data_IF_161993774617
#
_entry.id   IF_161993774617
#
_cell.length_a   1.000
_cell.length_b   1.000
_cell.length_c   1.000
_cell.angle_alpha   90.00
_cell.angle_beta   90.00
_cell.angle_gamma   90.00
#
_symmetry.space_group_name_H-M   'P 1'
#
loop_
_entity.id
_entity.type
_entity.pdbx_description
1 polymer ?
#
# COMPACT_ATOMS: atom_id res chain seq x y z
N UNK A 1 -4.01 13.50 -16.39
CA UNK A 1 -4.81 12.81 -15.23
C UNK A 1 -6.01 11.68 -15.35
N UNK A 2 -5.06 10.92 -14.21
CA UNK A 2 -6.12 9.41 -14.79
C UNK A 2 -7.29 10.25 -13.87
N UNK A 3 -8.30 9.21 -14.53
CA UNK A 3 -9.51 9.55 -14.18
C UNK A 3 -10.25 9.11 -12.54
N UNK A 4 -10.54 9.88 -12.06
CA UNK A 4 -10.68 9.84 -10.35
C UNK A 4 -11.78 8.45 -9.86
N UNK A 5 -12.18 8.10 -11.13
CA UNK A 5 -13.66 7.33 -11.27
C UNK A 5 -13.17 5.86 -10.37
N UNK A 6 -12.23 5.38 -9.60
CA UNK A 6 -11.61 4.42 -9.17
C UNK A 6 -11.32 4.29 -7.40
N UNK A 7 -11.35 5.41 -7.34
CA UNK A 7 -10.82 5.66 -5.52
C UNK A 7 -12.16 5.45 -4.43
N UNK A 8 -11.99 3.89 -4.94
CA UNK A 8 -12.91 3.24 -3.44
C UNK A 8 -11.95 3.36 -1.98
N UNK A 9 -12.44 4.02 -0.58
CA UNK A 9 -11.92 4.19 0.43
C UNK A 9 -11.88 2.52 0.77
N UNK A 10 -10.87 2.18 0.52
CA UNK A 10 -10.95 0.66 0.76
C UNK A 10 -9.10 0.67 1.35
N UNK A 11 -9.09 0.17 2.50
CA UNK A 11 -7.24 -0.70 3.02
C UNK A 11 -6.21 -0.22 2.20
N UNK A 12 -6.44 -0.82 0.83
CA UNK A 12 -5.63 -1.38 -0.15
C UNK A 12 -4.96 0.30 -0.87
N UNK A 13 -6.24 1.00 -1.51
CA UNK A 13 -5.94 1.94 -1.47
C UNK A 13 -5.78 3.11 -1.09
N UNK A 14 -5.96 3.27 0.52
CA UNK A 14 -5.83 4.20 1.05
C UNK A 14 -4.11 5.22 0.68
N UNK A 15 -3.37 4.34 0.48
CA UNK A 15 -1.70 5.06 0.39
C UNK A 15 -2.33 6.29 -0.71
N UNK A 16 -2.90 5.95 -2.20
CA UNK A 16 -2.68 6.61 -3.07
C UNK A 16 -4.09 7.68 -3.01
N UNK A 17 -5.25 7.41 -2.05
CA UNK A 17 -6.02 8.21 -1.78
C UNK A 17 -5.41 9.49 -0.56
N UNK A 18 -4.83 8.93 0.52
CA UNK A 18 -4.14 9.99 1.31
C UNK A 18 -2.84 10.76 0.47
N UNK A 19 -2.38 10.05 -0.46
CA UNK A 19 -1.61 11.18 -1.36
C UNK A 19 -2.17 11.92 -2.46
N UNK A 20 -3.99 11.41 -3.05
CA UNK A 20 -4.28 12.29 -3.91
C UNK A 20 -4.75 13.61 -2.93
N UNK A 21 -5.34 13.71 -1.70
CA UNK A 21 -5.74 14.56 -0.83
C UNK A 21 -4.72 15.09 0.00
N UNK A 22 -3.14 14.69 -0.01
CA UNK A 22 -2.13 15.63 0.70
C UNK A 22 -1.57 16.49 -0.65
N UNK A 23 -1.75 16.27 -1.64
CA UNK A 23 -1.17 16.82 -2.87
C UNK A 23 -2.22 17.66 -3.71
N UNK A 24 -3.40 17.72 -3.14
CA UNK A 24 -4.51 18.93 -3.41
C UNK A 24 -3.93 20.51 -3.79
N UNK A 25 -4.11 20.71 -4.52
CA UNK A 25 -3.85 22.83 -4.45
C UNK A 25 -4.78 22.73 -4.44
N UNK A 26 -5.31 23.93 -4.11
CA UNK A 26 -6.68 24.92 -4.23
C UNK A 26 -5.86 26.06 -4.73
N UNK A 27 -6.84 26.45 -5.92
CA UNK A 27 -8.08 26.35 -6.71
C UNK A 27 -8.12 24.81 -7.50
N UNK A 28 -9.31 24.04 -7.15
CA UNK A 28 -9.62 22.88 -7.77
C UNK A 28 -10.79 23.06 -8.60
N UNK A 29 -10.52 22.41 -9.93
CA UNK A 29 -11.67 22.20 -10.98
C UNK A 29 -13.18 21.66 -10.37
N UNK A 30 -14.48 22.38 -10.35
CA UNK A 30 -15.63 21.68 -10.07
C UNK A 30 -15.88 20.62 -10.48
N UNK A 31 -15.59 20.34 -11.35
CA UNK A 31 -15.96 18.68 -11.69
C UNK A 31 -15.20 17.77 -10.81
N UNK A 32 -14.00 17.97 -10.72
CA UNK A 32 -12.97 16.63 -9.84
C UNK A 32 -13.87 16.74 -8.05
N UNK A 33 -13.83 18.63 -7.90
CA UNK A 33 -14.55 18.37 -6.49
C UNK A 33 -15.96 17.97 -6.42
N UNK A 34 -16.92 17.75 -7.34
CA UNK A 34 -17.81 17.17 -7.16
C UNK A 34 -17.86 15.31 -7.35
N UNK A 35 -17.14 15.35 -7.98
CA UNK A 35 -16.82 13.78 -7.97
C UNK A 35 -15.87 13.19 -6.89
N UNK A 36 -15.24 13.90 -6.52
CA UNK A 36 -14.19 13.32 -4.66
C UNK A 36 -15.60 13.62 -3.73
N UNK A 37 -16.37 14.15 -3.67
CA UNK A 37 -17.25 14.78 -3.04
C UNK A 37 -18.73 13.27 -2.89
N UNK A 38 -18.85 13.26 -4.02
CA UNK A 38 -19.44 12.22 -4.25
C UNK A 38 -19.27 10.43 -4.08
N UNK A 39 -18.09 10.11 -4.14
CA UNK A 39 -17.08 9.31 -3.59
C UNK A 39 -17.00 9.15 -1.90
N UNK A 40 -16.80 10.13 -1.38
CA UNK A 40 -16.83 10.17 0.30
C UNK A 40 -18.22 10.79 0.82
N UNK A 41 -18.82 11.00 0.20
CA UNK A 41 -20.30 11.01 0.58
C UNK A 41 -20.91 9.70 0.70
N UNK A 42 -21.01 8.92 -0.35
CA UNK A 42 -21.45 7.47 -0.13
C UNK A 42 -20.66 6.78 0.81
N UNK A 43 -19.18 6.94 0.68
CA UNK A 43 -18.79 5.82 1.80
C UNK A 43 -18.66 6.35 2.94
N UNK A 44 -19.17 7.48 3.45
CA UNK A 44 -19.99 8.22 4.59
C UNK A 44 -21.00 7.35 5.31
N UNK A 45 -21.95 7.62 4.09
CA UNK A 45 -23.51 7.01 3.79
C UNK A 45 -23.02 5.50 4.17
N UNK A 46 -22.44 4.91 3.62
CA UNK A 46 -22.50 3.42 3.85
C UNK A 46 -21.06 2.95 4.90
N UNK A 47 -20.80 3.88 5.95
CA UNK A 47 -19.77 3.56 6.88
C UNK A 47 -21.04 3.40 8.07
N UNK A 48 -20.41 2.39 8.99
CA UNK A 48 -20.61 1.68 10.46
C UNK A 48 -20.07 2.28 11.64
N UNK A 49 -20.41 2.82 12.26
CA UNK A 49 -19.49 3.56 13.57
C UNK A 49 -19.34 2.66 14.26
N UNK A 50 -17.90 2.73 14.68
CA UNK A 50 -17.19 1.55 15.12
C UNK A 50 -18.16 1.39 16.77
N UNK A 51 -17.95 0.15 17.45
CA UNK A 51 -18.53 0.32 18.85
C UNK A 51 -17.93 1.07 19.85
N UNK A 52 -18.60 1.25 20.82
CA UNK A 52 -18.52 2.50 21.38
C UNK A 52 -17.44 2.51 22.38
N UNK A 53 -16.19 3.12 22.63
CA UNK A 53 -14.95 1.97 23.05
C UNK A 53 -14.24 3.35 23.69
N UNK A 54 -14.04 3.25 24.90
CA UNK A 54 -12.88 4.17 25.44
C UNK A 54 -12.15 5.31 24.24
N UNK A 55 -11.31 4.28 23.79
CA UNK A 55 -10.10 4.77 22.95
C UNK A 55 -10.84 5.95 21.64
N UNK A 56 -12.22 5.18 21.05
CA UNK A 56 -12.98 5.97 20.23
C UNK A 56 -13.53 7.04 20.82
N UNK A 57 -13.67 7.40 21.48
CA UNK A 57 -14.74 8.58 22.29
C UNK A 57 -13.86 9.64 22.66
N UNK A 58 -12.33 9.46 22.77
CA UNK A 58 -11.20 10.14 23.33
C UNK A 58 -10.76 11.13 21.66
N UNK A 59 -10.78 10.18 20.37
CA UNK A 59 -10.20 10.51 19.23
C UNK A 59 -11.41 11.42 18.73
N UNK A 60 -12.75 11.06 19.08
CA UNK A 60 -14.30 11.82 18.37
C UNK A 60 -14.18 13.30 19.53
N UNK A 61 -13.59 13.42 20.42
CA UNK A 61 -13.55 14.52 21.29
C UNK A 61 -12.47 15.31 20.72
N UNK A 62 -11.25 15.08 20.55
CA UNK A 62 -9.95 15.63 19.57
C UNK A 62 -10.52 16.03 18.63
N UNK A 63 -10.77 15.11 17.78
CA UNK A 63 -12.02 15.82 16.09
C UNK A 63 -12.96 17.34 16.27
N UNK A 64 -13.57 17.04 17.27
CA UNK A 64 -14.53 17.79 17.73
C UNK A 64 -14.18 19.02 17.99
N UNK A 65 -13.02 19.36 18.40
CA UNK A 65 -12.50 20.31 19.31
C UNK A 65 -11.44 21.04 18.03
N UNK A 66 -11.10 19.87 17.37
CA UNK A 66 -10.06 20.46 16.30
C UNK A 66 -10.62 21.26 15.61
N UNK A 67 -12.11 20.32 15.21
CA UNK A 67 -13.17 20.95 14.11
C UNK A 67 -13.58 22.13 14.32
N UNK A 68 -14.02 22.52 15.34
CA UNK A 68 -14.48 23.97 15.86
C UNK A 68 -13.81 24.95 15.83
N UNK A 69 -12.01 24.54 16.19
CA UNK A 69 -11.16 25.18 15.70
C UNK A 69 -10.91 25.75 14.68
N UNK A 70 -11.05 24.94 13.49
CA UNK A 70 -11.22 25.51 12.01
C UNK A 70 -12.37 26.41 11.55
N UNK A 71 -13.23 26.34 12.29
CA UNK A 71 -14.49 27.52 12.21
C UNK A 71 -15.81 26.68 11.51
N UNK A 72 -15.89 25.56 11.53
CA UNK A 72 -16.88 24.99 11.27
C UNK A 72 -18.59 24.88 12.31
N UNK A 73 -19.20 25.64 12.29
CA UNK A 73 -20.05 25.95 12.90
C UNK A 73 -21.20 25.45 13.14
N UNK A 74 -21.21 24.39 11.55
CA UNK A 74 -22.93 23.91 11.78
C UNK A 74 -23.16 22.22 12.05
N UNK A 75 -23.39 22.02 13.26
CA UNK A 75 -24.00 21.00 13.75
C UNK A 75 -23.81 19.63 12.77
N UNK A 76 -24.27 19.52 11.78
CA UNK A 76 -24.39 19.00 10.89
C UNK A 76 -23.27 18.21 10.15
N UNK A 77 -22.77 19.49 9.62
CA UNK A 77 -21.11 19.46 9.24
C UNK A 77 -20.69 18.81 9.84
N UNK A 78 -20.08 19.24 11.05
CA UNK A 78 -19.34 18.46 11.77
C UNK A 78 -19.35 17.40 12.31
N UNK A 79 -20.94 16.67 12.20
CA UNK A 79 -21.06 15.01 12.52
C UNK A 79 -20.40 14.36 11.33
N UNK A 80 -20.65 15.16 10.04
CA UNK A 80 -20.30 14.39 8.77
C UNK A 80 -19.17 14.06 8.72
N UNK A 81 -17.88 15.46 8.99
CA UNK A 81 -16.90 15.68 9.10
C UNK A 81 -15.89 14.81 10.30
N UNK A 82 -16.81 14.78 11.57
CA UNK A 82 -16.38 13.66 12.14
C UNK A 82 -16.15 11.98 11.42
N UNK A 83 -17.82 11.80 10.76
CA UNK A 83 -17.96 10.61 10.52
C UNK A 83 -17.31 10.15 9.48
N UNK A 84 -16.34 10.95 8.66
CA UNK A 84 -15.44 10.83 7.20
C UNK A 84 -13.87 10.50 7.77
N UNK A 85 -13.49 11.41 9.33
CA UNK A 85 -12.16 11.03 9.38
C UNK A 85 -12.11 9.78 10.08
N UNK A 86 -13.43 9.38 11.14
CA UNK A 86 -13.39 7.80 11.57
C UNK A 86 -13.05 7.34 10.52
N UNK A 87 -13.76 7.48 9.67
CA UNK A 87 -14.15 6.35 8.61
C UNK A 87 -12.26 5.68 7.66
N UNK A 88 -11.83 7.04 7.81
CA UNK A 88 -9.98 7.40 7.21
C UNK A 88 -9.19 6.58 8.07
N UNK A 89 -9.29 7.09 9.41
CA UNK A 89 -9.16 6.50 10.52
C UNK A 89 -8.32 4.71 10.79
N UNK A 90 -10.11 4.47 10.72
CA UNK A 90 -10.40 2.89 10.63
C UNK A 90 -9.53 2.02 9.71
N UNK A 91 -9.83 3.12 8.39
CA UNK A 91 -9.03 2.66 6.74
C UNK A 91 -7.68 2.65 7.13
N UNK A 92 -6.98 3.88 7.78
CA UNK A 92 -5.61 3.99 8.10
C UNK A 92 -5.10 2.79 9.33
N UNK A 93 -6.38 2.38 10.02
CA UNK A 93 -5.61 1.36 10.85
C UNK A 93 -5.44 -0.23 10.62
N UNK A 94 -6.42 -0.22 9.41
CA UNK A 94 -6.43 -1.20 8.47
C UNK A 94 -5.54 -1.61 7.67
N UNK A 95 -5.23 -0.47 6.77
CA UNK A 95 -4.28 -0.07 5.99
C UNK A 95 -2.45 -0.68 6.83
N UNK A 96 -2.38 0.27 7.79
CA UNK A 96 -1.26 -0.13 9.40
C UNK A 96 -1.10 -1.59 9.61
N UNK A 97 -2.03 -2.14 9.51
CA UNK A 97 -2.28 -4.03 10.75
C UNK A 97 -1.59 -4.54 9.07
N UNK A 98 -2.53 -4.66 7.81
CA UNK A 98 -2.15 -5.33 6.68
C UNK A 98 -0.70 -4.98 6.25
N UNK A 99 0.22 -4.30 6.32
CA UNK A 99 1.27 -3.54 5.77
C UNK A 99 2.13 -4.39 6.63
N UNK A 100 1.98 -4.22 7.87
CA UNK A 100 3.00 -4.57 9.06
C UNK A 100 2.52 -6.52 8.81
N UNK A 101 1.63 -6.78 8.65
CA UNK A 101 1.85 -8.72 8.61
C UNK A 101 2.03 -8.73 7.43
N UNK A 102 2.13 -8.20 6.12
CA UNK A 102 2.82 -8.68 4.75
C UNK A 102 4.14 -8.31 4.99
N UNK A 103 4.35 -7.30 5.60
CA UNK A 103 6.14 -7.01 5.84
C UNK A 103 6.68 -8.38 6.61
N UNK A 104 5.83 -8.78 8.10
CA UNK A 104 6.31 -9.98 9.02
C UNK A 104 6.92 -11.67 7.63
N UNK A 105 5.10 -11.08 6.73
CA UNK A 105 5.46 -12.52 6.09
C UNK A 105 6.49 -12.18 4.71
N UNK A 106 6.92 -11.39 3.95
CA UNK A 106 8.32 -11.24 3.43
C UNK A 106 9.18 -11.70 4.04
N UNK A 107 9.52 -10.80 5.17
CA UNK A 107 10.53 -11.15 6.05
C UNK A 107 11.05 -12.55 6.11
N UNK A 108 9.66 -13.27 6.89
CA UNK A 108 9.93 -14.72 6.77
C UNK A 108 10.33 -15.54 5.69
N UNK A 109 9.61 -15.37 4.44
CA UNK A 109 10.22 -15.77 3.14
C UNK A 109 11.69 -15.53 2.92
N UNK A 110 11.75 -13.90 3.20
CA UNK A 110 13.22 -13.88 2.77
C UNK A 110 14.42 -14.83 3.69
N UNK A 111 13.87 -15.28 5.12
CA UNK A 111 14.86 -15.94 6.09
C UNK A 111 14.82 -17.38 5.43
N UNK A 112 13.32 -17.74 4.82
CA UNK A 112 13.40 -19.38 4.26
C UNK A 112 13.84 -19.25 2.90
N UNK A 113 14.45 -18.51 2.19
CA UNK A 113 14.97 -18.39 0.91
C UNK A 113 16.73 -18.52 1.19
N UNK A 114 17.14 -17.82 2.16
CA UNK A 114 18.61 -17.46 2.56
C UNK A 114 18.86 -18.69 3.32
N UNK A 115 17.98 -19.49 4.19
CA UNK A 115 18.29 -20.69 4.87
C UNK A 115 18.46 -21.95 3.06
N UNK A 116 17.04 -21.66 2.57
CA UNK A 116 17.24 -22.78 1.40
C UNK A 116 18.51 -23.03 0.93
N UNK A 117 19.06 -21.88 0.04
CA UNK A 117 19.92 -20.84 -0.53
C UNK A 117 21.26 -21.84 0.58
N UNK A 118 21.48 -21.77 1.93
CA UNK A 118 22.90 -22.16 2.31
C UNK A 118 23.28 -23.48 2.70
N UNK A 119 21.61 -24.10 2.56
CA UNK A 119 21.28 -25.47 2.61
C UNK A 119 21.66 -26.15 1.39
N UNK A 120 21.40 -25.41 0.47
CA UNK A 120 21.46 -26.06 -1.00
C UNK A 120 22.94 -25.45 -1.16
N UNK A 121 24.10 -24.78 -1.07
CA UNK A 121 25.15 -25.05 -0.96
C UNK A 121 26.05 -25.70 -0.47
N UNK A 122 25.74 -25.58 0.68
CA UNK A 122 26.42 -26.75 1.75
C UNK A 122 26.17 -28.52 1.57
N UNK A 123 25.17 -28.95 0.92
CA UNK A 123 25.21 -30.60 0.50
C UNK A 123 25.30 -30.57 -1.13
N UNK A 124 25.07 -29.59 -1.86
CA UNK A 124 25.95 -29.08 -3.06
C UNK A 124 27.63 -29.18 -3.00
N UNK A 125 28.31 -28.91 -2.07
CA UNK A 125 29.24 -28.90 -1.97
C UNK A 125 29.55 -30.56 -1.18
N UNK A 126 29.08 -30.85 -0.79
CA UNK A 126 29.33 -32.47 0.39
C UNK A 126 29.04 -33.21 -0.82
N UNK A 127 28.11 -33.22 -1.38
CA UNK A 127 27.83 -34.20 -2.44
C UNK A 127 28.47 -33.68 -3.54
N UNK A 128 29.48 -32.92 -4.26
CA UNK A 128 30.43 -32.63 -5.03
C UNK A 128 31.74 -32.99 -4.54
N UNK A 129 32.46 -33.07 -3.25
CA UNK A 129 33.03 -33.76 -2.76
C UNK A 129 33.61 -35.24 -2.49
N UNK A 130 31.64 -36.10 -1.98
CA UNK A 130 31.74 -37.37 -2.56
C UNK A 130 31.89 -37.92 -3.54
N UNK A 131 31.10 -36.90 -4.58
CA UNK A 131 31.20 -37.79 -6.51
C UNK A 131 32.81 -37.55 -6.64
N UNK A 132 33.27 -36.27 -6.33
CA UNK A 132 35.30 -36.18 -6.35
C UNK A 132 35.86 -37.42 -6.20
N UNK A 133 35.77 -37.53 -4.48
CA UNK A 133 36.24 -38.75 -3.85
C UNK A 133 35.92 -40.12 -4.69
N UNK A 134 35.04 -40.57 -4.98
CA UNK A 134 34.15 -41.93 -5.26
C UNK A 134 35.11 -41.94 -7.05
N UNK A 135 34.87 -41.13 -7.31
CA UNK A 135 35.27 -41.29 -8.74
C UNK A 135 36.95 -41.26 -9.06
N UNK A 136 37.77 -40.47 -8.11
CA UNK A 136 39.29 -40.62 -7.83
C UNK A 136 39.69 -42.06 -7.71
N UNK A 137 38.92 -42.88 -6.98
CA UNK A 137 38.61 -44.29 -5.67
C UNK A 137 38.62 -45.18 -7.41
N UNK A 138 37.09 -44.86 -7.95
CA UNK A 138 36.97 -45.65 -9.28
C UNK A 138 38.06 -45.68 -10.27
N UNK A 139 38.92 -44.48 -10.22
CA UNK A 139 39.72 -44.44 -11.66
C UNK A 139 41.00 -45.33 -10.93
N UNK A 140 41.25 -45.26 -9.61
CA UNK A 140 42.52 -45.70 -9.01
C UNK A 140 42.47 -47.69 -8.81
N UNK A 141 41.48 -48.57 -8.50
CA UNK A 141 40.92 -49.19 -8.37
C UNK A 141 40.53 -50.31 -9.49
N UNK A 142 40.91 -50.83 -10.75
CA UNK A 142 40.33 -52.03 -11.72
C UNK A 142 39.08 -52.59 -11.05
N UNK A 143 39.01 -53.25 -9.71
CA UNK A 143 37.89 -53.83 -9.15
C UNK A 143 36.53 -52.98 -8.50
N UNK A 144 37.05 -51.77 -8.87
CA UNK A 144 35.78 -50.98 -8.46
C UNK A 144 34.37 -51.73 -8.10
N UNK A 145 33.79 -51.88 -7.17
CA UNK A 145 32.55 -52.77 -6.74
C UNK A 145 31.47 -51.48 -7.62
N UNK A 146 30.25 -52.63 -8.29
CA UNK A 146 29.43 -51.38 -8.55
C UNK A 146 28.62 -50.74 -7.20
N UNK A 147 28.43 -50.91 -6.27
CA UNK A 147 28.05 -49.97 -5.55
C UNK A 147 29.02 -48.10 -5.52
N UNK A 148 30.24 -48.12 -5.98
CA UNK A 148 31.05 -46.47 -5.91
C UNK A 148 30.99 -46.22 -7.10
N UNK A 149 30.55 -46.82 -8.32
CA UNK A 149 29.84 -46.23 -9.28
C UNK A 149 28.68 -45.76 -9.24
N UNK A 150 27.46 -46.49 -8.92
CA UNK A 150 26.44 -46.10 -7.99
C UNK A 150 26.60 -44.81 -7.25
N UNK A 151 27.61 -44.84 -6.49
CA UNK A 151 27.67 -43.60 -5.38
C UNK A 151 27.71 -42.46 -5.86
N UNK A 152 28.88 -42.45 -7.04
CA UNK A 152 29.67 -41.73 -7.88
C UNK A 152 28.50 -40.65 -8.16
N UNK A 153 27.33 -41.64 -9.35
CA UNK A 153 26.05 -40.75 -10.16
C UNK A 153 25.02 -40.61 -9.34
N UNK A 154 25.29 -40.74 -8.25
CA UNK A 154 24.28 -40.15 -7.04
C UNK A 154 24.75 -39.38 -6.53
N UNK A 155 25.87 -38.63 -6.08
CA UNK A 155 26.24 -38.00 -5.94
C UNK A 155 26.57 -36.56 -6.45
N UNK A 156 27.05 -37.15 -7.85
CA UNK A 156 27.48 -36.36 -8.90
C UNK A 156 25.52 -35.43 -9.40
N UNK A 157 24.58 -36.47 -9.32
CA UNK A 157 23.11 -35.56 -9.47
C UNK A 157 22.65 -34.64 -8.58
N UNK A 158 22.93 -35.34 -7.15
CA UNK A 158 22.74 -34.56 -6.40
C UNK A 158 23.08 -33.03 -6.13
N UNK A 159 24.48 -32.82 -6.18
CA UNK A 159 25.28 -31.72 -6.44
C UNK A 159 24.94 -30.64 -7.59
N UNK A 160 24.52 -31.52 -8.91
CA UNK A 160 23.84 -30.70 -9.78
C UNK A 160 22.45 -30.12 -9.39
N UNK A 161 21.11 -30.89 -9.03
CA UNK A 161 20.20 -30.50 -8.47
C UNK A 161 20.67 -29.58 -7.99
N UNK A 162 21.19 -29.70 -6.57
CA UNK A 162 21.76 -28.86 -5.49
C UNK A 162 22.47 -27.55 -5.86
N UNK A 163 22.51 -27.18 -7.18
CA UNK A 163 23.84 -26.27 -7.65
C UNK A 163 23.14 -25.51 -8.76
N UNK A 164 21.73 -26.49 -9.40
CA UNK A 164 20.19 -25.72 -10.12
C UNK A 164 19.35 -25.06 -9.74
N UNK A 165 19.26 -25.40 -8.47
CA UNK A 165 18.77 -24.74 -7.46
C UNK A 165 18.76 -23.67 -6.88
N UNK A 166 19.89 -23.21 -7.12
CA UNK A 166 20.83 -21.59 -6.30
C UNK A 166 20.15 -20.68 -7.62
N UNK A 167 19.98 -20.51 -8.84
CA UNK A 167 19.51 -19.30 -9.57
C UNK A 167 18.19 -18.83 -9.43
N UNK A 168 17.47 -20.25 -8.78
CA UNK A 168 15.75 -19.55 -8.41
C UNK A 168 15.47 -19.37 -7.69
N UNK A 169 15.92 -19.39 -6.53
CA UNK A 169 16.33 -19.49 -5.00
C UNK A 169 16.52 -17.39 -5.18
N UNK A 170 17.70 -17.21 -5.93
CA UNK A 170 18.36 -15.67 -6.26
C UNK A 170 17.26 -15.19 -6.87
N UNK A 171 16.59 -16.00 -7.62
CA UNK A 171 15.36 -14.78 -8.11
C UNK A 171 14.39 -14.95 -7.80
N UNK A 172 13.95 -15.24 -6.81
CA UNK A 172 12.71 -15.63 -5.55
C UNK A 172 13.32 -14.78 -4.44
N UNK A 173 14.56 -14.59 -4.04
CA UNK A 173 15.28 -13.40 -3.22
C UNK A 173 14.74 -12.06 -3.85
N UNK A 174 15.32 -12.10 -5.04
CA UNK A 174 15.17 -10.61 -5.71
C UNK A 174 13.93 -10.26 -5.88
N UNK A 175 12.45 -11.25 -5.70
CA UNK A 175 11.57 -10.20 -5.89
C UNK A 175 10.97 -10.13 -4.93
N UNK A 176 10.83 -11.15 -3.44
CA UNK A 176 10.44 -10.38 -2.46
C UNK A 176 11.23 -9.66 -2.20
N UNK A 177 12.38 -9.21 -2.23
CA UNK A 177 12.91 -7.95 -1.83
C UNK A 177 12.17 -6.63 -2.77
N UNK A 178 11.83 -6.91 -3.54
CA UNK A 178 11.26 -5.86 -4.64
C UNK A 178 9.98 -5.65 -4.14
N UNK A 179 8.93 -6.74 -3.64
CA UNK A 179 7.49 -6.50 -3.20
C UNK A 179 7.77 -6.20 -1.94
N UNK A 180 9.20 -6.57 -0.96
CA UNK A 180 9.08 -5.71 0.56
C UNK A 180 9.19 -4.25 0.07
N UNK A 181 10.08 -3.61 -0.54
CA UNK A 181 10.52 -2.24 -1.00
C UNK A 181 9.22 -1.26 -1.51
N UNK A 182 8.80 -2.02 -2.69
CA UNK A 182 7.56 -1.47 -2.76
C UNK A 182 6.41 -1.45 -1.51
N UNK A 183 6.27 -2.35 -0.86
CA UNK A 183 5.65 -2.24 0.26
C UNK A 183 5.93 -0.74 1.93
N UNK A 184 6.80 -1.23 1.65
CA UNK A 184 7.69 0.06 2.32
C UNK A 184 7.60 1.47 2.10
N UNK A 185 7.71 1.67 0.69
CA UNK A 185 7.51 2.61 -0.32
C UNK A 185 5.91 3.15 -0.29
N UNK A 186 5.22 2.49 -0.59
CA UNK A 186 3.57 2.76 0.56
C UNK A 186 3.52 2.89 1.59
N UNK A 187 4.02 2.20 2.19
CA UNK A 187 3.48 2.69 3.75
C UNK A 187 3.35 4.05 4.24
N UNK A 188 1.90 4.53 4.95
CA UNK A 188 1.66 5.53 5.62
C UNK A 188 2.11 5.07 7.21
N UNK A 189 3.02 5.96 7.94
CA UNK A 189 3.44 5.27 8.69
C UNK A 189 2.41 6.27 9.71
N UNK A 190 2.18 8.09 9.65
CA UNK A 190 2.26 8.73 9.92
C UNK A 190 0.81 9.66 9.14
N UNK A 191 -0.23 9.87 9.72
CA UNK A 191 -1.21 10.52 9.02
C UNK A 191 -1.47 12.00 9.58
N UNK A 192 -1.51 13.27 8.90
CA UNK A 192 -1.56 14.25 9.18
C UNK A 192 -2.84 14.88 9.02
N UNK A 193 -3.67 14.67 10.57
CA UNK A 193 -5.14 15.19 11.18
C UNK A 193 -5.69 16.42 10.83
N UNK A 194 -4.25 17.53 11.08
CA UNK A 194 -5.18 18.43 11.21
C UNK A 194 -5.20 19.15 9.50
N UNK A 195 -4.23 18.50 8.20
CA UNK A 195 -4.16 18.44 6.95
C UNK A 195 -5.29 18.35 6.50
N UNK A 196 -5.78 16.70 6.53
CA UNK A 196 -6.94 16.63 6.57
C UNK A 196 -8.32 16.97 6.41
N UNK A 197 -8.65 17.45 8.31
CA UNK A 197 -9.85 18.54 8.95
C UNK A 197 -9.61 19.22 7.66
N UNK A 198 -8.35 20.36 7.49
CA UNK A 198 -8.33 21.73 6.51
C UNK A 198 -8.80 21.41 5.11
N UNK A 199 -8.46 20.05 4.83
CA UNK A 199 -8.55 19.83 3.28
C UNK A 199 -9.58 19.48 2.82
N UNK A 200 -10.54 18.39 3.63
CA UNK A 200 -11.68 18.04 3.33
C UNK A 200 -12.87 18.87 4.12
N UNK A 201 -12.76 19.61 4.91
CA UNK A 201 -13.50 21.06 5.13
C UNK A 201 -14.04 21.94 4.04
N UNK A 202 -12.31 22.32 3.02
CA UNK A 202 -12.95 23.04 2.03
C UNK A 202 -13.08 22.19 0.54
N UNK A 203 -13.06 20.67 0.36
CA UNK A 203 -13.51 20.03 -0.37
C UNK A 203 -14.99 19.67 -0.41
N UNK A 204 -15.63 19.75 1.03
CA UNK A 204 -16.95 19.81 1.23
C UNK A 204 -17.93 20.97 1.25
N UNK A 205 -16.93 22.17 1.20
CA UNK A 205 -17.86 23.26 1.72
C UNK A 205 -17.75 23.66 2.69
N UNK A 206 -17.13 23.16 3.72
CA UNK A 206 -17.80 23.58 5.19
C UNK A 206 -17.22 24.67 5.55
N UNK A 207 -16.32 25.17 4.81
CA UNK A 207 -15.64 25.87 5.50
C UNK A 207 -15.63 27.01 3.98
N UNK A 208 -15.69 28.51 4.16
CA UNK A 208 -15.58 29.74 3.09
C UNK A 208 -14.52 30.07 3.85
N UNK A 209 -13.36 30.14 3.01
CA UNK A 209 -12.12 31.66 2.87
C UNK A 209 -12.46 32.63 2.36
N UNK A 210 -12.05 33.95 3.17
CA UNK A 210 -12.63 34.96 2.20
C UNK A 210 -11.58 34.98 1.27
N UNK A 211 -11.56 35.69 0.19
CA UNK A 211 -10.86 35.91 -0.98
C UNK A 211 -10.10 34.90 -1.74
N UNK A 212 -10.06 34.07 -1.00
CA UNK A 212 -9.44 32.93 -2.36
C UNK A 212 -10.78 31.96 -3.09
N UNK A 213 -10.57 31.98 -4.56
CA UNK A 213 -11.45 31.43 -4.93
C UNK A 213 -11.08 29.77 -4.83
N UNK A 214 -12.03 28.85 -3.96
CA UNK A 214 -11.83 27.60 -3.89
C UNK A 214 -11.63 26.48 -5.14
N UNK A 215 -12.32 27.17 -5.64
CA UNK A 215 -13.39 26.52 -7.03
C UNK A 215 -13.59 27.14 -8.02
N UNK A 216 -12.56 26.83 -9.50
CA UNK A 216 -12.40 27.50 -11.08
C UNK A 216 -13.71 26.46 -11.75
N UNK A 217 -14.37 27.38 -11.69
CA UNK A 217 -15.87 27.47 -12.61
C UNK A 217 -14.72 27.71 -13.83
N UNK A 218 -14.52 26.69 -14.96
CA UNK A 218 -14.30 26.75 -16.24
C UNK A 218 -14.86 27.56 -16.88
N UNK A 219 -14.47 28.60 -17.56
CA UNK A 219 -15.06 30.07 -18.34
C UNK A 219 -15.93 29.47 -19.59
N UNK A 220 -16.24 27.93 -19.55
CA UNK A 220 -17.10 27.69 -20.84
C UNK A 220 -18.80 28.39 -20.65
N UNK A 221 -19.00 29.20 -19.61
CA UNK A 221 -19.92 29.90 -20.25
C UNK A 221 -20.12 31.63 -20.61
N UNK A 222 -19.59 31.80 -21.90
CA UNK A 222 -19.52 32.57 -22.48
C UNK A 222 -21.42 33.82 -22.04
N UNK A 223 -21.10 34.51 -21.36
CA UNK A 223 -22.47 35.49 -21.25
C UNK A 223 -22.18 36.32 -22.64
N UNK A 224 -22.42 35.34 -23.84
CA UNK A 224 -22.51 36.24 -25.10
C UNK A 224 -24.35 36.13 -25.74
N UNK A 225 -24.48 37.70 -25.78
CA UNK A 225 -25.13 38.14 -26.62
C UNK A 225 -26.69 38.27 -26.07
N UNK A 226 -27.33 38.79 -25.08
CA UNK A 226 -28.89 39.18 -24.66
C UNK A 226 -28.62 41.22 -24.59
N UNK A 227 -28.28 41.50 -25.92
CA UNK A 227 -28.71 42.87 -26.32
C UNK A 227 -28.85 43.05 -27.61
N UNK A 228 -29.97 42.93 -28.13
CA UNK A 228 -30.50 43.40 -29.11
C UNK A 228 -31.79 43.37 -29.96
N UNK A 229 -32.78 44.07 -30.15
CA UNK A 229 -34.12 43.46 -30.61
C UNK A 229 -35.46 43.24 -29.88
N UNK A 230 -35.79 44.23 -29.31
CA UNK A 230 -37.16 44.82 -30.11
C UNK A 230 -37.35 46.01 -29.25
N UNK A 231 -37.38 47.42 -30.09
CA UNK A 231 -38.26 48.01 -31.09
C UNK A 231 -39.97 47.51 -29.87
#
# INVERSE_FOLDING_TARGET
METITHYTIAPVHFPKFYRLLSGLRFPIKVAEVLELRSVLNEAVDKFEEPDDSPSYREFVEALETAIHSFGIEGRRHADRLIRLLTLLRDTHYQHSINSRDKEVELRTRLEDTQLARTRSIRYGLVAMLVAIGSAIYWAAMPEANWMIKGLTLLSTYLSWDFFHSLPTLDREQKSINKELNDLLRERISNVDWKMLIHKLSLLMGYKKVSGVEVFNMDEDFEPGNSTSHLQ
#
